data_IF_914775202235
#
_entry.id   IF_914775202235
#
_cell.length_a   1.000
_cell.length_b   1.000
_cell.length_c   1.000
_cell.angle_alpha   90.00
_cell.angle_beta   90.00
_cell.angle_gamma   90.00
#
_symmetry.space_group_name_H-M   'P 1'
#
loop_
_entity.id
_entity.type
_entity.pdbx_description
1 polymer ?
#
# COMPACT_ATOMS: atom_id res chain seq x y z
N UNK A 1 0.94 -2.06 -8.59
CA UNK A 1 1.77 -2.40 -7.03
C UNK A 1 0.45 -1.46 -6.35
N UNK A 2 0.08 -0.68 -6.69
CA UNK A 2 -1.02 0.32 -5.80
C UNK A 2 -1.70 -0.79 -5.53
N UNK A 3 -2.77 -1.27 -7.14
CA UNK A 3 -3.77 -1.91 -6.97
C UNK A 3 -3.78 -3.16 -5.91
N UNK A 4 -3.18 -3.90 -5.95
CA UNK A 4 -2.64 -5.53 -4.83
C UNK A 4 -2.46 -4.67 -3.80
N UNK A 5 -1.81 -3.22 -2.85
CA UNK A 5 -2.24 -3.09 -1.92
C UNK A 5 -3.64 -2.69 -1.90
N UNK A 6 -4.49 -2.18 -2.58
CA UNK A 6 -5.67 -2.22 -2.05
C UNK A 6 -6.37 -3.04 -2.22
N UNK A 7 -6.54 -3.87 -2.90
CA UNK A 7 -7.31 -5.18 -2.82
C UNK A 7 -6.96 -6.19 -1.71
N UNK A 8 -5.88 -5.93 -0.80
CA UNK A 8 -5.73 -7.32 -0.09
C UNK A 8 -5.33 -5.86 1.13
N UNK A 9 -5.41 -4.56 1.77
CA UNK A 9 -5.43 -4.11 3.03
C UNK A 9 -6.44 -3.66 3.12
N UNK A 10 -7.28 -4.58 2.91
CA UNK A 10 -8.89 -4.71 4.14
C UNK A 10 -8.40 -6.06 4.64
N UNK A 11 -7.77 -6.92 4.91
CA UNK A 11 -7.34 -8.30 5.33
C UNK A 11 -6.03 -8.04 5.94
N UNK A 12 -5.17 -7.84 5.84
CA UNK A 12 -4.12 -7.47 6.38
C UNK A 12 -3.26 -6.12 6.23
N UNK A 13 -4.51 -4.84 6.41
CA UNK A 13 -3.66 -3.35 6.26
C UNK A 13 -2.50 -3.26 5.59
N UNK A 14 -2.24 -1.95 5.34
CA UNK A 14 -1.34 -1.15 4.48
C UNK A 14 -0.10 -1.52 5.11
N UNK A 15 0.46 -1.23 6.36
CA UNK A 15 1.82 -1.50 7.05
C UNK A 15 2.54 -2.71 6.14
N UNK A 16 1.78 -4.11 6.71
CA UNK A 16 2.64 -5.37 6.09
C UNK A 16 2.65 -5.46 4.97
N UNK A 17 2.02 -5.43 4.01
CA UNK A 17 2.21 -5.21 2.84
C UNK A 17 3.20 -4.58 2.22
N UNK A 18 3.11 -3.39 2.48
CA UNK A 18 4.13 -2.18 2.08
C UNK A 18 5.85 -2.79 2.66
N UNK A 19 5.74 -3.67 3.73
CA UNK A 19 7.24 -3.95 4.46
C UNK A 19 7.35 -5.58 3.71
N UNK A 20 6.57 -6.19 2.90
CA UNK A 20 6.63 -7.00 2.01
C UNK A 20 7.03 -6.80 0.66
N UNK A 21 6.95 -5.65 -0.12
CA UNK A 21 7.11 -4.75 -1.43
C UNK A 21 7.94 -4.08 -0.89
N UNK A 22 9.31 -4.49 -0.45
CA UNK A 22 9.89 -3.34 0.26
C UNK A 22 10.13 -1.66 -0.52
N UNK A 23 8.60 -1.02 0.64
CA UNK A 23 7.81 0.38 0.00
C UNK A 23 8.01 1.09 1.46
N UNK A 24 7.92 2.28 1.28
CA UNK A 24 7.21 2.91 2.58
C UNK A 24 6.08 3.51 2.36
N UNK A 25 5.32 2.98 3.57
CA UNK A 25 3.83 3.45 3.87
C UNK A 25 3.52 4.68 3.11
N UNK A 26 4.21 5.95 3.09
CA UNK A 26 4.30 6.92 2.70
C UNK A 26 3.75 6.90 1.11
N UNK A 27 4.68 6.27 0.62
CA UNK A 27 4.56 6.15 -0.99
C UNK A 27 3.48 5.39 -1.70
N UNK A 28 2.38 4.40 -0.94
CA UNK A 28 1.64 4.38 -0.69
C UNK A 28 0.07 5.56 -0.61
N UNK A 29 0.43 5.95 0.33
CA UNK A 29 -0.45 7.36 0.53
C UNK A 29 -0.51 8.26 -0.52
N UNK A 30 1.02 8.62 -0.73
CA UNK A 30 0.78 10.01 -1.88
C UNK A 30 0.45 9.43 -3.38
N UNK A 31 0.58 8.44 -3.84
CA UNK A 31 -0.34 7.66 -4.91
C UNK A 31 -1.49 7.73 -4.40
N UNK A 32 -2.19 7.60 -3.63
CA UNK A 32 -3.69 7.63 -3.45
C UNK A 32 -3.79 9.33 -3.01
N UNK A 33 -3.53 9.95 -2.94
CA UNK A 33 -3.19 11.19 -2.84
C UNK A 33 -3.46 12.23 -4.62
N UNK A 34 -2.16 11.76 -5.46
CA UNK A 34 -2.21 11.61 -6.87
C UNK A 34 -3.30 11.28 -7.77
N UNK A 35 -4.53 10.73 -6.42
CA UNK A 35 -5.54 9.83 -7.80
C UNK A 35 -6.79 10.25 -7.30
#
# INVERSE_FOLDING_TARGET
>A
MISFIDEHRGVFGVEPICRLLPIAPSTYYETLAKR
#
